data_IF_566198422072
#
_entry.id   IF_566198422072
#
_cell.length_a   1.000
_cell.length_b   1.000
_cell.length_c   1.000
_cell.angle_alpha   90.00
_cell.angle_beta   90.00
_cell.angle_gamma   90.00
#
_symmetry.space_group_name_H-M   'P 1'
#
loop_
_entity.id
_entity.type
_entity.pdbx_description
1 polymer ?
#
# COMPACT_ATOMS: atom_id res chain seq x y z
N UNK A 1 17.33 -14.21 -9.91
CA UNK A 1 17.32 -13.05 -9.12
C UNK A 1 16.67 -13.14 -8.33
N UNK A 2 17.35 -12.10 -7.56
CA UNK A 2 16.66 -12.45 -6.16
C UNK A 2 15.25 -11.62 -6.58
N UNK A 3 14.84 -11.75 -4.90
CA UNK A 3 13.69 -11.23 -4.70
C UNK A 3 14.05 -10.17 -4.44
N UNK A 4 13.59 -9.12 -4.01
CA UNK A 4 14.09 -8.01 -3.75
C UNK A 4 12.66 -7.27 -3.26
N UNK A 5 13.59 -6.78 -1.82
CA UNK A 5 12.20 -6.24 -1.52
C UNK A 5 11.15 -4.82 -1.98
N UNK A 6 11.87 -4.09 -2.80
CA UNK A 6 11.44 -3.11 -3.57
C UNK A 6 10.21 -3.67 -4.52
N UNK A 7 9.87 -4.99 -4.92
CA UNK A 7 9.11 -5.53 -5.62
C UNK A 7 8.06 -5.24 -4.84
N UNK A 8 7.35 -5.25 -3.47
CA UNK A 8 6.77 -4.69 -3.03
C UNK A 8 6.16 -3.46 -3.12
N UNK A 9 6.60 -2.24 -3.48
CA UNK A 9 6.06 -1.26 -3.83
C UNK A 9 5.45 -1.92 -5.87
N UNK A 10 5.59 -2.53 -6.28
CA UNK A 10 4.99 -2.81 -7.26
C UNK A 10 4.13 -3.44 -7.37
N UNK A 11 3.90 -4.33 -6.11
CA UNK A 11 2.82 -5.67 -5.74
C UNK A 11 1.66 -4.81 -5.40
N UNK A 12 1.67 -3.90 -4.74
CA UNK A 12 0.75 -3.04 -4.09
C UNK A 12 0.32 -1.82 -5.15
N UNK A 13 1.13 -1.54 -6.15
CA UNK A 13 0.70 -0.79 -7.22
C UNK A 13 -0.39 -1.22 -7.97
N UNK A 14 -0.17 -3.04 -8.09
CA UNK A 14 -0.72 -3.57 -9.11
C UNK A 14 -2.04 -4.00 -8.74
N UNK A 15 -2.28 -4.06 -7.26
CA UNK A 15 -3.13 -4.51 -6.50
C UNK A 15 -4.72 -3.67 -6.46
N UNK A 16 -3.19 -1.83 -6.02
CA UNK A 16 -4.69 -0.89 -5.81
C UNK A 16 -5.63 -0.59 -7.38
N UNK A 17 -4.34 -0.68 -8.62
CA UNK A 17 -4.85 -0.53 -10.02
C UNK A 17 -5.85 -1.33 -10.08
N UNK A 18 -5.74 -2.52 -9.55
CA UNK A 18 -7.30 -3.68 -10.01
C UNK A 18 -7.91 -3.33 -9.54
N UNK A 19 -8.07 -2.85 -8.12
CA UNK A 19 -9.33 -2.47 -7.49
C UNK A 19 -9.70 -1.00 -7.41
N UNK A 20 -9.58 0.29 -8.21
CA UNK A 20 -9.68 1.19 -8.14
C UNK A 20 -10.53 1.97 -9.65
N UNK A 21 -11.50 3.01 -9.47
CA UNK A 21 -11.80 3.18 -10.84
C UNK A 21 -10.66 3.87 -11.50
N UNK A 22 -9.96 4.66 -10.84
CA UNK A 22 -9.50 5.83 -11.70
C UNK A 22 -7.96 5.25 -11.65
N UNK A 23 -7.47 4.03 -11.94
CA UNK A 23 -6.38 3.41 -12.26
C UNK A 23 -4.78 4.66 -11.91
N UNK A 24 -4.62 5.46 -13.04
CA UNK A 24 -4.13 6.56 -13.48
C UNK A 24 -3.65 7.31 -11.84
N UNK A 25 -4.54 7.21 -11.41
CA UNK A 25 -4.61 8.09 -9.74
C UNK A 25 -3.70 7.63 -8.61
N UNK A 26 -3.29 6.24 -9.10
CA UNK A 26 -2.80 5.42 -7.71
C UNK A 26 -1.12 5.43 -8.06
N UNK A 27 -0.74 5.88 -6.97
CA UNK A 27 1.10 6.41 -6.70
C UNK A 27 1.10 5.41 -5.32
N UNK A 28 2.04 5.15 -5.53
CA UNK A 28 2.86 4.30 -4.25
C UNK A 28 4.37 4.91 -4.25
N UNK A 29 4.60 5.49 -2.46
CA UNK A 29 5.68 5.86 -2.20
C UNK A 29 6.63 4.74 -1.84
N UNK A 30 7.57 4.72 -1.53
CA UNK A 30 8.31 4.07 -0.41
C UNK A 30 9.61 4.31 -0.01
N UNK A 31 9.45 4.76 1.43
CA UNK A 31 10.54 5.35 1.97
C UNK A 31 11.22 4.10 3.00
N UNK A 32 12.48 3.93 3.14
CA UNK A 32 13.34 2.65 3.14
C UNK A 32 14.63 3.14 4.16
N UNK A 33 14.38 2.06 5.04
CA UNK A 33 15.37 2.14 5.89
C UNK A 33 15.86 1.29 6.00
N UNK A 34 17.21 0.59 6.87
CA UNK A 34 17.80 -0.17 6.84
C UNK A 34 17.01 -1.64 6.77
N UNK A 35 16.04 -1.61 7.92
CA UNK A 35 15.09 -2.78 8.33
C UNK A 35 13.73 -2.31 7.98
N UNK A 36 13.21 -1.18 7.32
CA UNK A 36 12.28 -0.81 7.09
C UNK A 36 11.81 -0.23 6.09
N UNK A 37 10.61 -0.44 5.31
CA UNK A 37 10.18 0.31 4.28
C UNK A 37 8.29 0.68 4.34
N UNK A 38 8.61 1.97 4.31
CA UNK A 38 6.69 2.26 4.82
C UNK A 38 6.37 2.80 3.13
N UNK A 39 6.13 1.80 2.57
CA UNK A 39 4.89 1.80 1.40
C UNK A 39 3.41 2.68 1.63
N UNK A 40 3.62 4.54 1.32
CA UNK A 40 2.44 4.96 0.98
C UNK A 40 1.33 5.22 -0.01
N UNK A 41 0.55 4.71 -0.07
CA UNK A 41 -0.22 4.37 -1.52
C UNK A 41 -1.47 5.58 -1.41
N UNK A 42 -1.44 6.40 -2.48
CA UNK A 42 -2.53 7.00 -2.76
C UNK A 42 -3.28 6.97 -4.02
N UNK A 43 -4.76 7.12 -4.09
CA UNK A 43 -5.84 6.99 -5.06
C UNK A 43 -6.71 8.33 -5.22
N UNK A 44 -6.98 8.25 -6.29
CA UNK A 44 -8.43 9.31 -6.57
C UNK A 44 -9.10 9.26 -5.12
N UNK A 45 -9.65 10.27 -4.55
CA UNK A 45 -10.46 10.10 -2.77
C UNK A 45 -11.88 9.73 -3.16
N UNK A 46 -12.09 9.46 -4.38
CA UNK A 46 -13.37 8.45 -4.25
C UNK A 46 -13.45 7.13 -4.50
N UNK A 47 -11.98 6.13 -4.27
CA UNK A 47 -11.65 5.39 -4.65
C UNK A 47 -11.17 4.98 -3.43
N UNK A 48 -10.61 5.85 -2.39
CA UNK A 48 -10.27 5.15 -0.65
C UNK A 48 -11.02 3.62 -0.27
N UNK A 49 -11.89 4.62 -0.39
CA UNK A 49 -12.99 3.09 0.36
C UNK A 49 -12.66 1.64 -0.39
N UNK A 50 -12.14 1.72 -1.63
CA UNK A 50 -11.77 0.49 -2.27
C UNK A 50 -10.79 0.03 -2.21
N UNK A 51 -9.83 0.99 -1.82
CA UNK A 51 -8.53 0.03 -0.64
C UNK A 51 -8.51 -0.16 0.03
N UNK A 52 -9.06 0.40 0.71
CA UNK A 52 -9.33 0.06 2.47
C UNK A 52 -10.63 -1.44 2.54
N UNK A 53 -11.52 -1.12 1.93
CA UNK A 53 -12.28 -2.41 1.46
C UNK A 53 -13.48 -2.37 2.78
N UNK A 54 -14.25 -2.94 2.68
CA UNK A 54 -15.44 -3.14 3.94
C UNK A 54 -14.68 -3.43 5.13
N UNK A 55 -15.21 -2.61 6.11
CA UNK A 55 -14.84 -2.54 7.26
C UNK A 55 -13.03 -2.76 7.48
N UNK A 56 -12.40 -2.66 6.68
CA UNK A 56 -11.05 -2.68 6.24
C UNK A 56 -10.65 -3.71 5.80
N UNK A 57 -11.26 -4.36 5.32
CA UNK A 57 -10.65 -6.35 5.32
C UNK A 57 -9.30 -5.91 4.10
N UNK A 58 -9.46 -5.17 3.09
CA UNK A 58 -8.73 -5.36 1.98
C UNK A 58 -7.08 -4.97 2.65
N UNK A 59 -7.53 -3.65 3.25
CA UNK A 59 -6.10 -2.74 3.59
C UNK A 59 -5.63 -4.41 4.66
N UNK A 60 -6.09 -4.09 5.91
CA UNK A 60 -5.88 -5.56 6.48
C UNK A 60 -5.02 -6.58 5.81
N UNK A 61 -5.53 -7.20 4.52
CA UNK A 61 -4.91 -7.82 3.95
C UNK A 61 -3.72 -8.07 3.13
N UNK A 62 -3.67 -6.88 2.54
CA UNK A 62 -2.61 -6.40 2.17
C UNK A 62 -1.46 -6.45 3.02
N UNK A 63 -1.62 -5.61 4.24
CA UNK A 63 -0.95 -5.58 5.29
C UNK A 63 0.06 -7.08 6.18
N UNK A 64 -1.09 -7.89 5.66
CA UNK A 64 -1.02 -9.41 6.23
C UNK A 64 0.12 -9.98 5.13
N UNK A 65 -0.27 -9.68 3.76
CA UNK A 65 0.63 -10.31 3.22
C UNK A 65 1.78 -9.36 2.89
N UNK A 66 1.88 -8.14 3.29
CA UNK A 66 3.70 -7.39 3.46
C UNK A 66 4.18 -8.48 4.88
N UNK A 67 3.39 -8.11 5.62
CA UNK A 67 4.31 -8.76 6.52
C UNK A 67 4.61 -9.89 6.64
N UNK A 68 4.35 -10.98 5.75
CA UNK A 68 4.21 -12.48 5.50
C UNK A 68 5.81 -12.46 4.87
N UNK A 69 5.97 -11.71 3.63
CA UNK A 69 7.01 -11.30 3.27
C UNK A 69 8.10 -10.72 3.80
N UNK A 70 7.86 -9.74 4.40
CA UNK A 70 8.83 -9.23 5.55
C UNK A 70 9.76 -9.99 6.33
N UNK A 71 8.92 -11.34 6.83
CA UNK A 71 9.16 -12.02 7.80
C UNK A 71 10.53 -13.63 7.10
N UNK A 72 10.24 -13.30 5.82
CA UNK A 72 10.87 -14.86 4.63
C UNK A 72 11.96 -13.45 5.17
N UNK A 73 12.46 -12.13 4.47
CA UNK A 73 13.10 -11.55 4.10
C UNK A 73 13.99 -10.69 5.16
N UNK A 74 13.21 -10.68 6.14
CA UNK A 74 13.88 -10.10 7.73
C UNK A 74 13.89 -8.72 7.11
N UNK A 75 12.88 -8.31 6.95
CA UNK A 75 12.31 -6.72 6.38
C UNK A 75 11.05 -6.30 6.95
N UNK A 76 10.85 -5.16 7.59
CA UNK A 76 9.38 -4.85 7.91
C UNK A 76 8.86 -3.93 6.74
N UNK A 77 7.30 -4.03 6.49
CA UNK A 77 6.70 -3.75 5.51
C UNK A 77 6.05 -2.65 6.15
N UNK A 78 5.62 -1.65 5.91
CA UNK A 78 4.46 -1.18 6.27
C UNK A 78 3.63 -0.86 5.10
N UNK A 79 2.28 -0.32 5.38
CA UNK A 79 1.44 0.47 4.47
C UNK A 79 0.76 1.39 5.05
N UNK A 80 0.74 2.47 4.60
CA UNK A 80 -0.20 3.44 4.94
C UNK A 80 -0.80 4.10 3.47
N UNK A 81 -2.68 4.36 3.80
CA UNK A 81 -3.42 4.59 3.04
C UNK A 81 -3.55 5.88 3.26
N UNK A 82 -3.56 6.86 2.29
CA UNK A 82 -3.51 8.23 2.38
C UNK A 82 -4.99 9.04 2.23
N UNK A 83 -5.55 9.08 2.55
CA UNK A 83 -6.81 9.67 2.78
C UNK A 83 -6.84 11.45 2.68
N UNK A 84 -6.32 11.65 1.56
CA UNK A 84 -6.88 13.28 1.71
C UNK A 84 -7.88 14.07 1.88
N UNK A 85 -9.12 13.17 1.70
CA UNK A 85 -10.33 13.64 1.80
C UNK A 85 -10.49 14.67 2.44
N UNK A 86 -9.51 14.51 3.73
CA UNK A 86 -10.05 15.17 4.79
C UNK A 86 -9.02 16.49 5.23
N UNK A 87 -9.14 17.23 4.69
CA UNK A 87 -8.70 18.32 4.28
C UNK A 87 -8.51 19.21 5.54
N UNK A 88 -9.74 19.22 5.74
CA UNK A 88 -9.95 19.95 6.66
C UNK A 88 -9.55 20.08 7.53
N UNK A 89 -9.68 19.09 7.42
CA UNK A 89 -9.10 18.40 9.09
C UNK A 89 -8.60 18.81 8.81
N UNK A 90 -8.44 19.24 8.67
CA UNK A 90 -7.34 19.79 8.62
C UNK A 90 -8.10 19.98 9.02
#
# INVERSE_FOLDING_TARGET
MPERPENMQELVTQIARALVDIPEEVKVDAEENDLTTILRLSVAPSDVGKVIGKQGRTARSMRTILGAVGMKHRHRYSLDILEESDPGSG
#
